data_IF_444578790663
#
_entry.id   IF_444578790663
#
_cell.length_a   1.000
_cell.length_b   1.000
_cell.length_c   1.000
_cell.angle_alpha   90.00
_cell.angle_beta   90.00
_cell.angle_gamma   90.00
#
_symmetry.space_group_name_H-M   'P 1'
#
loop_
_entity.id
_entity.type
_entity.pdbx_description
1 polymer ?
#
# COMPACT_ATOMS: atom_id res chain seq x y z
N UNK A 1 -61.22 21.90 15.99
CA UNK A 1 -62.49 21.86 14.91
C UNK A 1 -62.24 21.40 13.50
N UNK A 2 -62.83 20.84 12.45
CA UNK A 2 -62.62 20.17 11.42
C UNK A 2 -61.83 18.97 11.55
N UNK A 3 -62.30 18.10 11.48
CA UNK A 3 -63.33 17.11 10.41
C UNK A 3 -63.06 17.63 9.30
N UNK A 4 -62.86 16.19 8.46
CA UNK A 4 -63.52 14.87 8.01
C UNK A 4 -62.85 14.54 7.15
N UNK A 5 -62.27 13.40 6.71
CA UNK A 5 -63.05 12.17 6.46
C UNK A 5 -62.79 11.77 4.56
N UNK A 6 -61.96 10.74 4.39
CA UNK A 6 -62.03 9.89 3.03
C UNK A 6 -61.30 8.84 3.38
N UNK A 7 -61.41 7.59 3.34
CA UNK A 7 -61.89 6.46 2.76
C UNK A 7 -61.06 6.36 1.52
N UNK A 8 -60.86 4.84 1.02
CA UNK A 8 -61.09 3.89 1.44
C UNK A 8 -60.95 2.81 0.35
N UNK A 9 -59.83 1.63 0.91
CA UNK A 9 -59.58 0.26 0.11
C UNK A 9 -58.95 0.19 -1.25
N UNK A 10 -58.08 -1.03 -1.25
CA UNK A 10 -58.83 -2.58 -0.80
C UNK A 10 -58.09 -2.97 -1.68
N UNK A 11 -57.70 -4.66 -1.27
CA UNK A 11 -57.28 -5.85 -1.75
C UNK A 11 -56.04 -5.54 -2.80
N UNK A 12 -54.91 -6.40 -2.91
CA UNK A 12 -54.99 -7.99 -2.00
C UNK A 12 -54.78 -8.71 -3.35
N UNK A 13 -53.73 -9.30 -3.23
CA UNK A 13 -53.07 -10.69 -3.85
C UNK A 13 -52.00 -11.25 -3.80
N UNK A 14 -52.19 -12.03 -2.51
CA UNK A 14 -51.24 -13.13 -2.89
C UNK A 14 -51.27 -14.47 -4.16
N UNK A 15 -50.65 -14.54 -4.72
CA UNK A 15 -50.40 -15.84 -5.69
C UNK A 15 -48.45 -15.92 -5.85
N UNK A 16 -48.59 -17.44 -5.36
CA UNK A 16 -47.45 -18.41 -6.03
C UNK A 16 -47.09 -18.19 -7.49
N UNK A 17 -46.04 -17.78 -7.76
CA UNK A 17 -45.64 -18.56 -9.74
C UNK A 17 -44.32 -18.58 -9.51
N UNK A 18 -43.85 -19.85 -9.13
CA UNK A 18 -42.51 -20.70 -10.34
C UNK A 18 -41.29 -19.98 -10.25
N UNK A 19 -40.55 -20.29 -9.53
CA UNK A 19 -39.16 -20.63 -9.33
C UNK A 19 -38.62 -21.25 -10.83
N UNK A 20 -38.61 -20.32 -12.18
CA UNK A 20 -37.79 -21.14 -12.93
C UNK A 20 -36.37 -20.62 -13.10
N UNK A 21 -35.42 -21.51 -12.39
CA UNK A 21 -35.13 -22.58 -13.43
C UNK A 21 -34.04 -22.20 -14.48
N UNK A 22 -33.09 -22.79 -14.93
CA UNK A 22 -32.27 -22.74 -15.84
C UNK A 22 -31.65 -21.04 -16.36
N UNK A 23 -30.79 -20.50 -16.11
CA UNK A 23 -29.64 -20.62 -17.13
C UNK A 23 -28.49 -20.60 -16.78
N UNK A 24 -27.40 -21.66 -17.29
CA UNK A 24 -26.19 -22.06 -17.96
C UNK A 24 -25.35 -21.51 -16.60
N UNK A 25 -24.73 -22.45 -15.94
CA UNK A 25 -23.15 -22.94 -15.89
C UNK A 25 -22.23 -21.56 -16.53
N UNK A 26 -21.39 -21.46 -15.48
CA UNK A 26 -20.20 -20.67 -16.61
C UNK A 26 -18.81 -20.50 -15.04
N UNK A 27 -18.71 -21.33 -14.35
CA UNK A 27 -17.85 -21.74 -13.33
C UNK A 27 -16.34 -21.81 -13.79
N UNK A 28 -15.59 -21.10 -14.19
CA UNK A 28 -14.50 -21.31 -14.64
C UNK A 28 -13.37 -21.86 -13.31
N UNK A 29 -13.38 -22.89 -12.69
CA UNK A 29 -12.62 -23.78 -11.70
C UNK A 29 -11.19 -23.73 -12.84
N UNK A 30 -10.07 -23.23 -12.75
CA UNK A 30 -8.58 -23.70 -12.80
C UNK A 30 -8.72 -24.84 -11.57
N UNK A 31 -8.50 -25.94 -12.40
CA UNK A 31 -7.97 -27.13 -11.66
C UNK A 31 -6.54 -27.42 -11.88
N UNK A 32 -5.66 -27.17 -10.78
CA UNK A 32 -3.95 -27.61 -10.87
C UNK A 32 -4.48 -29.01 -10.83
N UNK A 33 -3.45 -29.02 -11.80
CA UNK A 33 -2.73 -30.20 -12.72
C UNK A 33 -1.32 -30.31 -11.90
N UNK A 34 -1.32 -31.23 -10.67
CA UNK A 34 0.02 -31.22 -10.01
C UNK A 34 0.38 -32.53 -10.40
N UNK A 35 0.97 -33.11 -11.20
CA UNK A 35 1.06 -34.55 -11.56
C UNK A 35 2.03 -34.92 -10.68
N UNK A 36 1.42 -35.99 -10.51
CA UNK A 36 2.07 -37.39 -9.69
C UNK A 36 3.49 -37.67 -10.20
N UNK A 37 4.74 -37.37 -9.79
CA UNK A 37 5.95 -38.19 -10.27
C UNK A 37 6.46 -38.62 -8.82
N UNK A 38 6.90 -40.17 -8.53
CA UNK A 38 7.02 -40.66 -7.65
C UNK A 38 8.65 -40.33 -7.05
N UNK A 39 9.13 -39.90 -6.26
CA UNK A 39 10.40 -39.97 -5.83
C UNK A 39 11.20 -40.94 -5.85
N UNK A 40 12.32 -41.11 -6.71
CA UNK A 40 13.22 -41.69 -6.32
C UNK A 40 14.08 -41.34 -5.07
N UNK A 41 14.36 -42.71 -4.50
CA UNK A 41 15.87 -42.38 -3.26
C UNK A 41 17.28 -42.13 -3.81
N UNK A 42 18.26 -41.21 -3.35
CA UNK A 42 19.02 -41.57 -2.76
C UNK A 42 20.20 -42.37 -4.49
N UNK A 43 21.06 -40.77 -4.52
CA UNK A 43 21.98 -40.79 -6.06
C UNK A 43 22.30 -39.89 -6.36
N UNK A 44 23.90 -39.43 -5.58
CA UNK A 44 24.65 -38.37 -5.91
C UNK A 44 25.17 -38.25 -7.16
N UNK A 45 24.54 -36.76 -7.77
CA UNK A 45 25.31 -36.28 -9.18
C UNK A 45 25.52 -34.88 -8.59
N UNK A 46 26.62 -34.12 -8.83
CA UNK A 46 26.65 -32.80 -9.10
C UNK A 46 26.36 -32.34 -10.40
N UNK A 47 25.40 -31.88 -10.58
CA UNK A 47 25.01 -31.08 -11.86
C UNK A 47 25.38 -30.01 -11.71
N UNK A 48 26.36 -29.12 -12.10
CA UNK A 48 27.11 -27.82 -12.18
C UNK A 48 25.95 -27.42 -12.85
N UNK A 49 24.69 -26.62 -12.51
CA UNK A 49 23.54 -25.54 -13.24
C UNK A 49 24.38 -24.28 -12.99
N UNK A 50 25.14 -23.61 -14.17
CA UNK A 50 25.16 -22.65 -14.53
C UNK A 50 23.88 -22.42 -14.86
N UNK A 51 23.19 -21.52 -13.72
CA UNK A 51 21.81 -20.21 -13.47
C UNK A 51 22.63 -18.78 -14.31
N UNK A 52 22.50 -18.85 -15.57
CA UNK A 52 22.34 -17.40 -15.78
C UNK A 52 21.01 -16.81 -15.35
N UNK A 53 21.27 -16.32 -14.37
CA UNK A 53 20.11 -15.25 -13.71
C UNK A 53 19.74 -14.14 -15.01
N UNK A 54 18.50 -14.00 -15.00
CA UNK A 54 17.82 -13.28 -16.08
C UNK A 54 18.05 -11.71 -15.57
N UNK A 55 18.74 -10.89 -16.03
CA UNK A 55 18.98 -9.44 -15.81
C UNK A 55 17.48 -9.05 -16.27
N UNK A 56 16.59 -8.62 -14.39
CA UNK A 56 15.68 -8.11 -15.15
C UNK A 56 15.86 -6.35 -14.95
N UNK A 57 15.60 -5.81 -16.36
CA UNK A 57 15.69 -4.52 -16.67
C UNK A 57 15.47 -3.54 -15.47
N UNK A 58 15.90 -2.83 -15.19
CA UNK A 58 14.79 -1.46 -14.35
C UNK A 58 15.11 -0.73 -14.90
N UNK A 59 13.49 -0.07 -14.77
CA UNK A 59 13.02 0.90 -15.47
C UNK A 59 11.61 1.16 -14.65
N UNK A 60 11.23 0.50 -13.65
CA UNK A 60 10.28 1.19 -12.62
C UNK A 60 10.99 2.18 -11.19
N UNK A 61 11.91 1.89 -11.18
CA UNK A 61 13.13 3.15 -10.01
C UNK A 61 12.80 4.30 -10.28
N UNK A 62 13.56 4.84 -11.47
CA UNK A 62 13.20 6.00 -11.63
C UNK A 62 12.07 6.96 -10.85
N UNK A 63 11.05 6.41 -11.07
CA UNK A 63 9.63 7.27 -10.89
C UNK A 63 9.38 7.28 -9.57
N UNK A 64 10.23 6.19 -8.70
CA UNK A 64 9.90 5.92 -7.29
C UNK A 64 10.72 6.28 -6.31
N UNK A 65 11.92 7.24 -6.88
CA UNK A 65 12.59 8.08 -6.45
C UNK A 65 12.58 9.04 -6.15
N UNK A 66 12.45 10.06 -5.37
CA UNK A 66 12.28 11.33 -5.34
C UNK A 66 13.58 12.08 -4.63
N UNK A 67 14.25 13.14 -5.34
CA UNK A 67 15.59 13.73 -5.49
C UNK A 67 14.87 14.88 -4.35
N UNK A 68 15.88 15.61 -3.65
CA UNK A 68 16.25 16.74 -2.90
C UNK A 68 15.39 17.84 -3.45
N UNK A 69 15.37 17.92 -4.46
CA UNK A 69 15.09 19.69 -5.49
C UNK A 69 13.44 19.60 -5.57
N UNK A 70 12.91 17.92 -5.68
CA UNK A 70 11.71 17.30 -5.89
C UNK A 70 11.05 17.64 -4.27
N UNK A 71 11.61 17.08 -3.66
CA UNK A 71 11.03 17.00 -2.15
C UNK A 71 11.12 18.46 -1.85
N UNK A 72 12.00 19.22 -1.78
CA UNK A 72 11.58 20.97 -1.53
C UNK A 72 10.48 21.48 -2.29
N UNK A 73 10.19 21.23 -3.80
CA UNK A 73 8.90 21.79 -3.71
C UNK A 73 7.52 21.19 -3.53
N UNK A 74 7.54 19.71 -3.58
CA UNK A 74 6.27 19.52 -2.81
C UNK A 74 6.22 20.22 -1.25
N UNK A 75 7.26 19.94 -0.80
CA UNK A 75 6.77 20.60 1.13
C UNK A 75 6.90 22.17 0.50
N UNK A 76 7.04 22.90 -0.27
CA UNK A 76 6.72 24.05 -0.15
C UNK A 76 5.18 24.43 -0.92
N UNK A 77 4.79 23.36 -1.77
CA UNK A 77 3.30 22.92 -2.16
C UNK A 77 2.23 22.85 -1.03
N UNK A 78 2.83 22.48 0.19
CA UNK A 78 1.78 21.50 1.00
C UNK A 78 1.46 20.65 0.54
N UNK A 79 1.86 19.91 -0.88
CA UNK A 79 1.25 18.46 -1.37
C UNK A 79 2.01 17.42 -1.39
N UNK A 80 1.80 17.39 0.20
CA UNK A 80 3.07 15.57 0.94
C UNK A 80 2.39 15.24 1.62
N UNK A 81 2.64 13.78 1.94
CA UNK A 81 2.58 13.13 2.75
C UNK A 81 4.06 12.09 3.12
N UNK A 82 4.26 13.36 4.19
CA UNK A 82 5.99 12.64 4.23
C UNK A 82 5.80 11.86 5.42
N UNK A 83 6.35 10.66 5.37
CA UNK A 83 6.79 9.84 6.32
C UNK A 83 8.24 9.30 6.53
N UNK A 84 8.64 9.63 8.10
CA UNK A 84 9.80 9.34 8.50
C UNK A 84 9.87 8.08 9.17
N UNK A 85 10.65 6.57 8.64
CA UNK A 85 10.90 5.40 9.04
C UNK A 85 12.36 5.27 9.70
N UNK A 86 12.08 6.32 10.37
CA UNK A 86 13.70 5.73 11.48
C UNK A 86 13.04 5.95 12.86
N UNK A 87 14.10 5.58 13.50
CA UNK A 87 13.67 5.33 15.21
C UNK A 87 13.01 7.16 16.08
N UNK A 88 12.35 6.63 16.74
CA UNK A 88 11.81 7.61 17.10
C UNK A 88 13.44 8.54 17.69
N UNK A 89 13.95 8.25 18.37
CA UNK A 89 15.12 9.02 19.22
C UNK A 89 15.76 9.51 17.99
N UNK A 90 16.21 9.36 16.74
CA UNK A 90 16.58 10.06 15.25
C UNK A 90 15.60 11.25 15.05
N UNK A 91 14.62 10.94 14.88
CA UNK A 91 13.36 12.32 14.58
C UNK A 91 13.27 12.99 15.54
N UNK A 92 13.34 12.58 16.81
CA UNK A 92 13.40 13.88 17.99
C UNK A 92 14.73 14.55 17.83
N UNK A 93 15.90 13.76 17.36
CA UNK A 93 17.06 15.01 17.10
C UNK A 93 17.37 15.77 16.29
N UNK A 94 15.95 15.63 15.11
CA UNK A 94 16.01 16.32 14.04
C UNK A 94 15.17 15.68 12.69
N UNK A 95 14.12 16.44 12.06
CA UNK A 95 13.87 15.67 11.26
C UNK A 95 13.36 16.84 10.04
N UNK A 96 12.80 16.40 8.68
CA UNK A 96 12.42 17.62 7.86
C UNK A 96 10.69 18.08 8.27
N UNK A 97 10.94 18.82 7.76
CA UNK A 97 9.66 19.57 8.40
C UNK A 97 8.66 19.05 7.83
N UNK A 98 7.26 19.20 8.31
CA UNK A 98 5.89 18.25 7.89
C UNK A 98 6.11 16.29 8.08
N UNK A 99 7.14 15.77 8.22
CA UNK A 99 7.22 14.70 8.32
C UNK A 99 6.38 13.83 9.44
N UNK A 100 5.94 12.40 9.09
CA UNK A 100 5.23 12.09 10.38
C UNK A 100 6.23 10.76 10.48
N UNK A 101 6.59 10.90 11.85
CA UNK A 101 7.56 9.44 12.29
C UNK A 101 6.58 8.19 12.12
N UNK A 102 6.97 7.17 11.50
CA UNK A 102 6.33 6.46 11.60
C UNK A 102 7.37 4.87 11.40
N UNK A 103 8.35 4.47 12.48
CA UNK A 103 9.40 3.92 12.50
C UNK A 103 9.20 2.47 11.99
N UNK A 104 10.15 2.11 11.07
CA UNK A 104 9.91 0.87 9.83
C UNK A 104 9.29 -0.62 10.29
N UNK A 105 9.58 -0.86 11.87
CA UNK A 105 8.70 -2.10 12.06
C UNK A 105 7.59 -2.12 12.67
N UNK A 106 6.82 -0.64 12.61
CA UNK A 106 5.98 -0.40 13.07
C UNK A 106 4.41 0.06 11.69
N UNK A 107 5.58 0.52 10.65
CA UNK A 107 5.23 0.91 9.34
C UNK A 107 3.92 -0.14 8.85
N UNK A 108 3.97 -1.47 9.13
CA UNK A 108 3.11 -2.29 8.17
C UNK A 108 1.82 -2.16 8.77
N UNK A 109 1.67 -2.02 10.25
CA UNK A 109 0.60 -2.59 10.93
C UNK A 109 0.13 -0.91 11.11
N UNK A 110 0.57 0.11 10.70
CA UNK A 110 0.27 1.26 11.01
C UNK A 110 -0.56 1.57 9.47
N UNK A 111 -0.09 1.01 8.43
CA UNK A 111 -0.80 1.18 6.80
C UNK A 111 -1.98 0.53 6.98
N UNK A 112 -1.88 -0.84 7.49
CA UNK A 112 -3.22 -1.10 7.85
C UNK A 112 -4.26 -0.99 8.89
N UNK A 113 -4.14 -0.01 9.35
CA UNK A 113 -4.83 0.84 10.42
C UNK A 113 -6.05 1.48 9.51
N UNK A 114 -7.40 1.23 10.34
CA UNK A 114 -8.23 2.24 9.76
C UNK A 114 -8.13 3.34 9.52
N UNK A 115 -8.90 4.52 8.71
CA UNK A 115 -8.35 5.87 8.93
C UNK A 115 -8.69 6.53 9.36
N UNK A 116 -9.64 6.26 10.26
CA UNK A 116 -10.07 7.06 11.54
C UNK A 116 -9.37 6.79 13.03
N UNK A 117 -8.62 5.70 13.00
CA UNK A 117 -7.61 4.77 13.94
C UNK A 117 -6.35 5.92 13.80
N UNK A 118 -5.61 5.74 12.47
CA UNK A 118 -4.37 6.33 11.48
C UNK A 118 -4.62 8.01 12.64
N UNK A 119 -5.63 8.63 12.03
CA UNK A 119 -5.54 9.46 12.28
C UNK A 119 -5.53 10.22 13.65
N UNK A 120 -5.79 8.86 14.67
CA UNK A 120 -5.92 9.40 16.04
C UNK A 120 -4.48 9.37 16.42
N UNK A 121 -3.99 8.43 15.83
CA UNK A 121 -2.60 7.86 16.08
C UNK A 121 -1.28 8.86 15.91
N UNK A 122 -1.61 8.98 14.42
CA UNK A 122 -0.37 10.15 14.04
C UNK A 122 -1.22 12.17 13.78
N UNK A 123 -2.40 11.69 14.15
CA UNK A 123 -2.86 13.27 14.14
C UNK A 123 -2.59 13.58 12.65
N UNK A 124 -2.76 13.07 11.70
CA UNK A 124 -2.50 13.43 9.83
C UNK A 124 -3.30 12.67 8.99
N UNK A 125 -4.23 13.26 8.43
CA UNK A 125 -4.54 11.99 7.65
C UNK A 125 -4.44 11.00 6.92
N UNK A 126 -4.91 9.70 6.51
CA UNK A 126 -4.45 8.30 6.54
C UNK A 126 -4.00 8.38 5.30
N UNK A 127 -3.08 7.94 4.72
CA UNK A 127 -2.50 7.84 2.98
C UNK A 127 -3.44 6.81 2.60
N UNK A 128 -4.62 7.45 1.53
CA UNK A 128 -5.31 6.76 0.63
C UNK A 128 -4.11 5.71 -0.48
N UNK A 129 -4.95 4.40 -0.76
CA UNK A 129 -4.17 3.44 -1.42
C UNK A 129 -3.83 4.13 -2.97
N UNK A 130 -4.68 4.71 -3.44
CA UNK A 130 -4.45 5.76 -4.86
C UNK A 130 -4.25 7.19 -4.71
N UNK A 131 -3.83 7.30 -3.31
CA UNK A 131 -3.27 8.84 -2.97
C UNK A 131 -1.52 9.38 -3.80
N UNK A 132 -2.24 10.47 -4.02
CA UNK A 132 -0.75 10.63 -4.98
C UNK A 132 0.28 11.55 -3.80
N UNK A 133 1.74 11.56 -4.26
CA UNK A 133 2.26 12.43 -3.26
C UNK A 133 2.68 11.46 -1.96
N UNK A 134 2.44 10.42 -1.45
CA UNK A 134 3.16 9.60 -0.40
C UNK A 134 4.90 9.30 -0.57
N UNK A 135 5.13 9.75 0.48
CA UNK A 135 6.98 9.28 0.20
C UNK A 135 7.84 9.47 1.43
N UNK A 136 8.14 8.02 1.48
CA UNK A 136 9.03 7.69 2.92
C UNK A 136 10.57 8.27 2.57
N UNK A 137 10.91 8.26 3.96
CA UNK A 137 12.11 9.09 3.55
C UNK A 137 12.89 8.26 4.99
N UNK A 138 14.27 8.04 5.36
CA UNK A 138 15.01 7.40 6.50
C UNK A 138 16.44 8.03 6.44
N UNK A 139 17.15 7.93 6.99
CA UNK A 139 18.79 8.39 7.50
C UNK A 139 19.17 8.55 6.33
N UNK A 140 19.47 7.47 4.87
CA UNK A 140 20.37 7.32 4.21
C UNK A 140 20.03 6.31 2.72
N UNK A 141 18.34 6.21 2.58
CA UNK A 141 18.01 5.41 1.68
C UNK A 141 17.02 4.17 1.88
N UNK A 142 17.97 3.47 2.75
CA UNK A 142 17.85 2.17 2.69
C UNK A 142 16.93 1.50 3.35
N UNK A 143 16.50 2.08 4.71
CA UNK A 143 14.94 1.73 5.10
C UNK A 143 13.82 2.49 4.74
N UNK A 144 13.97 3.39 3.79
CA UNK A 144 12.86 3.67 2.76
C UNK A 144 12.28 3.24 1.97
N UNK A 145 13.59 2.92 1.19
CA UNK A 145 13.54 1.76 0.03
C UNK A 145 12.49 0.15 0.49
N UNK A 146 12.76 -0.52 1.72
CA UNK A 146 11.99 -1.93 2.16
C UNK A 146 10.77 -0.60 2.49
N UNK A 147 10.64 0.63 2.72
CA UNK A 147 8.90 0.83 3.45
C UNK A 147 8.12 1.37 1.93
N UNK A 148 8.88 1.54 0.47
CA UNK A 148 8.41 1.68 -0.27
C UNK A 148 7.89 0.17 -0.80
N UNK A 149 8.52 -0.87 -0.74
CA UNK A 149 8.05 -2.60 -0.69
C UNK A 149 7.08 -3.01 -0.01
N UNK A 150 6.84 -2.64 1.35
CA UNK A 150 6.06 -2.64 2.72
C UNK A 150 4.89 -2.26 1.74
N UNK A 151 4.61 -1.02 1.31
CA UNK A 151 3.56 0.03 1.11
C UNK A 151 3.30 -0.54 -0.48
N UNK A 152 3.87 -0.66 -1.19
CA UNK A 152 3.56 -1.75 -2.48
C UNK A 152 2.91 -2.54 -2.12
N UNK A 153 3.00 -3.52 -1.59
CA UNK A 153 2.62 -5.35 -0.97
C UNK A 153 1.01 -4.85 -0.81
N UNK A 154 0.80 -3.98 0.08
CA UNK A 154 -0.66 -3.30 0.69
C UNK A 154 -1.51 -3.03 -0.05
N UNK A 155 -0.98 -2.68 -1.38
CA UNK A 155 -1.52 -2.11 -2.21
C UNK A 155 -1.64 -0.41 -2.49
N UNK A 156 -0.52 -0.03 -2.13
CA UNK A 156 -0.13 1.14 -2.59
C UNK A 156 0.43 1.52 -3.81
N UNK A 157 -0.24 2.13 -4.64
CA UNK A 157 0.02 1.96 -6.31
C UNK A 157 1.28 3.20 -6.45
N UNK A 158 1.17 4.58 -6.20
CA UNK A 158 1.40 5.54 -6.13
C UNK A 158 2.61 6.32 -5.39
N UNK A 159 3.18 5.42 -4.42
CA UNK A 159 4.13 5.66 -3.44
C UNK A 159 6.01 5.83 -3.28
N UNK A 160 6.13 6.45 -3.38
CA UNK A 160 7.83 6.87 -3.50
C UNK A 160 8.68 7.08 -2.26
N UNK A 161 9.93 7.12 -2.18
CA UNK A 161 10.74 7.33 -0.97
C UNK A 161 11.84 8.20 -1.56
N UNK A 162 12.22 9.20 -0.89
CA UNK A 162 13.47 9.43 -1.08
C UNK A 162 15.03 9.13 -0.56
N UNK A 163 15.35 8.72 -1.50
CA UNK A 163 16.84 8.25 -1.48
C UNK A 163 18.08 8.90 -0.87
N UNK A 164 17.88 10.23 -0.87
CA UNK A 164 18.85 10.89 0.22
C UNK A 164 18.91 10.98 1.47
N UNK A 165 17.81 10.39 1.64
CA UNK A 165 17.55 10.52 3.39
C UNK A 165 17.90 11.88 4.48
N UNK A 166 17.42 11.64 5.66
CA UNK A 166 17.99 12.80 6.29
C UNK A 166 19.81 13.66 6.02
N UNK A 167 20.29 12.64 6.05
CA UNK A 167 21.87 12.81 5.64
C UNK A 167 21.93 14.20 4.40
N UNK A 168 21.39 13.77 3.37
CA UNK A 168 21.46 15.09 2.14
C UNK A 168 20.86 15.89 2.33
N UNK A 169 19.48 15.92 3.15
CA UNK A 169 18.63 16.89 3.69
C UNK A 169 19.08 17.67 4.43
N UNK A 170 20.13 17.11 5.62
CA UNK A 170 20.80 17.77 6.43
C UNK A 170 22.21 18.47 6.07
N UNK A 171 22.89 18.43 5.35
CA UNK A 171 24.09 18.67 4.49
C UNK A 171 23.37 19.73 3.79
N UNK A 172 22.10 19.83 2.68
CA UNK A 172 21.58 20.71 1.73
C UNK A 172 21.05 22.10 2.77
N UNK A 173 20.78 21.26 4.12
CA UNK A 173 19.79 22.90 4.77
C UNK A 173 20.50 23.31 5.88
N UNK A 174 22.51 22.46 5.92
CA UNK A 174 23.51 23.09 7.07
C UNK A 174 23.31 23.05 7.84
N UNK A 175 22.53 21.52 8.57
CA UNK A 175 22.03 21.05 10.27
C UNK A 175 22.99 20.21 10.33
#
# INVERSE_FOLDING_TARGET
MCSLLCMHGLHGAFVFTMFSFLLSRGFCQVVAEVNRRSYPTFGSVLRTFTTSSPKWGDTSDSASVVTYSQLKTMLSNQDIQLFDVRNPDEYQAGHIPDAVNIPLGNLEESLKLSPERFQQTFEVKAPGKDDDNIVFHCKSGNRSAKALGIARQLGFSRVRHYKGGYSEWAEQEGK
#
